data_IF_261610044997
#
_entry.id   IF_261610044997
#
_cell.length_a   1.000
_cell.length_b   1.000
_cell.length_c   1.000
_cell.angle_alpha   90.00
_cell.angle_beta   90.00
_cell.angle_gamma   90.00
#
_symmetry.space_group_name_H-M   'P 1'
#
loop_
_entity.id
_entity.type
_entity.pdbx_description
1 polymer ?
#
# COMPACT_ATOMS: atom_id res chain seq x y z
N UNK A 1 -5.56 25.01 -37.14
CA UNK A 1 -6.51 25.07 -36.36
C UNK A 1 -7.17 23.32 -35.81
N UNK A 2 -6.72 23.52 -34.63
CA UNK A 2 -7.43 21.91 -33.73
C UNK A 2 -8.24 21.88 -33.03
N UNK A 3 -9.33 20.79 -33.84
CA UNK A 3 -10.45 21.08 -33.66
C UNK A 3 -10.69 20.45 -32.32
N UNK A 4 -11.70 21.33 -31.60
CA UNK A 4 -12.14 20.70 -29.85
C UNK A 4 -13.11 19.71 -30.27
N UNK A 5 -12.43 18.29 -30.81
CA UNK A 5 -13.61 17.04 -30.46
C UNK A 5 -13.73 16.66 -28.88
N UNK A 6 -14.89 17.02 -28.76
CA UNK A 6 -14.79 16.31 -27.37
C UNK A 6 -14.12 14.43 -27.48
N UNK A 7 -13.65 14.57 -26.51
CA UNK A 7 -13.01 13.45 -26.44
C UNK A 7 -13.95 12.51 -25.81
N UNK A 8 -14.06 11.26 -26.74
CA UNK A 8 -14.78 10.59 -26.00
C UNK A 8 -14.18 9.94 -24.28
N UNK A 9 -14.74 9.61 -23.38
CA UNK A 9 -14.65 9.13 -22.60
C UNK A 9 -13.67 7.83 -22.89
N UNK A 10 -14.32 7.14 -23.72
CA UNK A 10 -13.87 5.61 -24.04
C UNK A 10 -13.77 5.36 -25.35
N UNK A 11 -12.31 5.41 -25.28
CA UNK A 11 -11.20 5.17 -26.72
C UNK A 11 -12.43 3.61 -27.54
N UNK A 12 -12.86 4.16 -28.60
CA UNK A 12 -13.12 2.99 -29.53
C UNK A 12 -12.70 1.57 -29.70
N UNK A 13 -11.14 1.76 -29.41
CA UNK A 13 -10.23 0.48 -29.42
C UNK A 13 -9.90 -0.22 -28.12
N UNK A 14 -10.56 0.17 -27.07
CA UNK A 14 -11.14 -0.42 -25.91
C UNK A 14 -11.74 -1.61 -25.61
N UNK A 15 -11.07 -2.90 -25.25
CA UNK A 15 -12.23 -3.47 -24.87
C UNK A 15 -12.74 -3.33 -23.90
N UNK A 16 -14.10 -4.06 -23.60
CA UNK A 16 -14.84 -3.55 -22.19
C UNK A 16 -15.86 -4.79 -22.64
N UNK A 17 -15.59 -5.93 -21.05
CA UNK A 17 -16.47 -7.34 -21.23
C UNK A 17 -17.82 -6.38 -20.62
N UNK A 18 -18.48 -7.06 -21.86
CA UNK A 18 -20.33 -6.88 -20.87
C UNK A 18 -20.60 -6.72 -19.71
N UNK A 19 -20.10 -7.52 -18.49
CA UNK A 19 -20.44 -7.35 -16.93
C UNK A 19 -19.41 -6.30 -16.23
N UNK A 20 -18.57 -5.48 -17.09
CA UNK A 20 -17.98 -4.77 -16.61
C UNK A 20 -19.09 -3.09 -16.07
N UNK A 21 -18.58 -2.85 -14.95
CA UNK A 21 -19.52 -1.54 -14.39
C UNK A 21 -19.23 -0.20 -14.55
N UNK A 22 -18.83 0.21 -15.38
CA UNK A 22 -18.23 1.86 -15.72
C UNK A 22 -19.17 3.05 -14.87
N UNK A 23 -18.76 3.64 -14.21
CA UNK A 23 -19.74 5.22 -13.36
C UNK A 23 -19.37 5.59 -14.35
N UNK A 24 -20.11 7.00 -14.17
CA UNK A 24 -20.14 8.62 -14.89
C UNK A 24 -18.57 8.90 -15.40
N UNK A 25 -18.51 9.59 -16.41
CA UNK A 25 -17.43 9.75 -16.45
C UNK A 25 -15.74 9.20 -16.53
N UNK A 26 -16.00 8.41 -16.34
CA UNK A 26 -14.89 7.47 -16.22
C UNK A 26 -14.60 7.51 -17.52
N UNK A 27 -12.84 7.36 -17.64
CA UNK A 27 -12.08 7.79 -19.09
C UNK A 27 -11.22 6.46 -19.04
N UNK A 28 -11.33 5.71 -20.40
CA UNK A 28 -10.70 4.55 -20.86
C UNK A 28 -10.35 4.73 -22.25
N UNK A 29 -8.14 4.78 -21.51
CA UNK A 29 -7.34 5.04 -23.13
C UNK A 29 -7.32 4.14 -24.06
N UNK A 30 -7.16 4.45 -25.36
CA UNK A 30 -7.07 2.88 -26.44
C UNK A 30 -6.42 2.10 -26.12
N UNK A 31 -6.38 0.63 -26.58
CA UNK A 31 -6.25 -0.66 -26.05
C UNK A 31 -6.13 -1.26 -25.18
N UNK A 32 -7.00 -0.67 -23.98
CA UNK A 32 -6.90 -0.91 -22.94
C UNK A 32 -8.28 -1.90 -22.73
N UNK A 33 -8.11 -3.08 -22.11
CA UNK A 33 -9.16 -4.56 -21.45
C UNK A 33 -9.18 -3.98 -20.14
N UNK A 34 -11.04 -4.33 -20.01
CA UNK A 34 -11.45 -3.91 -18.89
C UNK A 34 -12.40 -5.37 -19.18
N UNK A 35 -12.35 -6.46 -17.93
CA UNK A 35 -12.56 -7.78 -17.78
C UNK A 35 -13.83 -7.93 -17.36
N UNK A 36 -14.64 -8.98 -17.35
CA UNK A 36 -15.78 -9.19 -16.77
C UNK A 36 -15.66 -9.38 -15.02
N UNK A 37 -16.81 -8.34 -14.46
CA UNK A 37 -16.94 -8.85 -12.76
C UNK A 37 -16.20 -6.81 -12.73
N UNK A 38 -15.66 -6.32 -13.50
CA UNK A 38 -14.70 -4.89 -12.97
C UNK A 38 -15.50 -3.94 -12.80
N UNK A 39 -15.63 -3.58 -11.54
CA UNK A 39 -16.49 -1.97 -11.19
C UNK A 39 -15.41 -0.72 -11.28
N UNK A 40 -15.83 0.68 -11.73
CA UNK A 40 -15.12 1.20 -11.97
C UNK A 40 -15.82 2.81 -11.43
N UNK A 41 -15.38 3.47 -10.55
CA UNK A 41 -16.50 4.79 -9.52
C UNK A 41 -15.78 5.98 -10.62
N UNK A 42 -16.76 6.95 -10.26
CA UNK A 42 -16.40 7.97 -11.13
C UNK A 42 -15.63 8.72 -10.99
N UNK A 43 -15.20 9.67 -12.22
CA UNK A 43 -13.62 9.96 -12.00
C UNK A 43 -12.58 9.77 -12.48
N UNK A 44 -12.54 8.28 -12.93
CA UNK A 44 -11.19 7.22 -12.59
C UNK A 44 -10.66 7.42 -13.96
N UNK A 45 -9.44 7.21 -14.12
CA UNK A 45 -9.15 7.65 -15.86
C UNK A 45 -7.72 6.52 -15.67
N UNK A 46 -8.45 5.54 -16.95
CA UNK A 46 -7.59 4.57 -16.93
C UNK A 46 -6.80 5.06 -18.54
N UNK A 47 -5.40 4.74 -18.43
CA UNK A 47 -4.49 5.19 -19.60
C UNK A 47 -4.59 3.79 -20.70
N UNK A 48 -3.65 4.40 -21.30
CA UNK A 48 -3.71 3.15 -22.79
C UNK A 48 -3.04 2.40 -22.47
N UNK A 49 -3.40 1.17 -23.14
CA UNK A 49 -2.91 -0.67 -22.60
C UNK A 49 -2.69 -0.83 -21.20
N UNK A 50 -4.04 -0.47 -20.54
CA UNK A 50 -3.82 -1.30 -19.21
C UNK A 50 -5.02 -2.36 -19.13
N UNK A 51 -4.54 -3.19 -18.44
CA UNK A 51 -5.18 -4.35 -18.35
C UNK A 51 -5.64 -4.44 -17.05
N UNK A 52 -7.06 -4.56 -17.19
CA UNK A 52 -8.28 -4.42 -15.56
C UNK A 52 -8.85 -5.92 -15.70
N UNK A 53 -8.51 -7.41 -14.67
CA UNK A 53 -8.94 -8.31 -14.74
C UNK A 53 -10.13 -8.57 -13.72
N UNK A 54 -11.16 -9.19 -13.06
CA UNK A 54 -12.34 -8.98 -12.25
C UNK A 54 -12.10 -10.55 -11.69
N UNK A 55 -13.01 -10.25 -10.38
CA UNK A 55 -13.57 -9.62 -10.26
C UNK A 55 -12.57 -8.10 -9.21
N UNK A 56 -12.82 -6.96 -9.62
CA UNK A 56 -12.08 -5.84 -9.17
C UNK A 56 -13.01 -4.66 -9.04
N UNK A 57 -12.92 -3.87 -7.76
CA UNK A 57 -13.47 -2.95 -7.76
C UNK A 57 -12.77 -1.79 -7.20
N UNK A 58 -12.42 -0.86 -8.45
CA UNK A 58 -11.83 0.39 -8.42
C UNK A 58 -12.78 1.80 -7.60
N UNK A 59 -12.70 2.61 -6.70
CA UNK A 59 -13.35 3.71 -6.06
C UNK A 59 -13.10 4.78 -7.18
N UNK A 60 -13.25 6.06 -7.08
CA UNK A 60 -13.46 7.46 -7.53
C UNK A 60 -12.10 7.59 -8.15
N UNK A 61 -12.11 8.87 -9.06
CA UNK A 61 -10.79 9.20 -9.06
C UNK A 61 -9.33 9.20 -8.92
N UNK A 62 -9.65 7.53 -9.25
CA UNK A 62 -8.22 6.81 -9.32
C UNK A 62 -7.67 7.26 -10.82
N UNK A 63 -6.01 7.10 -11.11
CA UNK A 63 -5.71 7.19 -12.49
C UNK A 63 -4.53 6.24 -12.06
N UNK A 64 -4.93 5.31 -13.44
CA UNK A 64 -4.24 4.15 -13.71
C UNK A 64 -3.26 4.43 -14.46
N UNK A 65 -2.28 4.60 -14.90
CA UNK A 65 -1.44 4.29 -16.07
C UNK A 65 -0.86 3.36 -16.84
N UNK A 66 -0.18 4.07 -18.18
CA UNK A 66 -0.29 2.75 -18.93
C UNK A 66 0.89 1.67 -18.48
N UNK A 67 0.56 0.51 -19.61
CA UNK A 67 1.00 -0.85 -19.10
C UNK A 67 1.07 -1.47 -17.62
N UNK A 68 -0.16 -1.09 -16.99
CA UNK A 68 -0.45 -1.27 -15.65
C UNK A 68 -0.76 -2.70 -15.78
N UNK A 69 -0.71 -3.77 -14.85
CA UNK A 69 -1.73 -5.32 -14.66
C UNK A 69 -2.63 -4.74 -13.76
N UNK A 70 -3.72 -4.92 -13.55
CA UNK A 70 -4.44 -4.78 -12.78
C UNK A 70 -5.96 -5.84 -12.38
N UNK A 71 -5.92 -6.61 -11.06
CA UNK A 71 -6.42 -7.72 -10.40
C UNK A 71 -6.06 -9.03 -11.51
N UNK A 72 -5.08 -9.12 -11.64
CA UNK A 72 -4.61 -10.36 -12.23
C UNK A 72 -4.63 -11.53 -11.34
N UNK A 73 -4.52 -12.93 -11.80
CA UNK A 73 -4.57 -13.87 -10.66
C UNK A 73 -3.49 -13.99 -9.78
N UNK A 74 -3.39 -14.38 -8.66
CA UNK A 74 -2.51 -14.77 -7.71
C UNK A 74 -1.14 -15.18 -8.44
N UNK A 75 0.15 -14.57 -7.99
CA UNK A 75 1.36 -15.39 -8.17
C UNK A 75 1.59 -16.55 -7.42
N UNK A 76 0.63 -17.39 -7.12
CA UNK A 76 0.87 -18.72 -5.75
C UNK A 76 0.44 -19.76 -6.17
N UNK A 77 1.40 -20.92 -6.31
CA UNK A 77 1.00 -21.90 -6.69
C UNK A 77 0.02 -22.82 -5.84
N UNK A 78 -0.38 -22.52 -5.32
CA UNK A 78 -1.53 -22.71 -4.53
C UNK A 78 -2.85 -22.36 -4.76
N UNK A 79 -3.11 -21.48 -5.57
CA UNK A 79 -3.91 -21.04 -6.22
C UNK A 79 -4.36 -21.70 -7.55
N UNK A 80 -6.03 -22.05 -7.64
CA UNK A 80 -6.32 -23.07 -8.15
C UNK A 80 -8.16 -22.36 -9.10
N UNK A 81 -7.90 -21.43 -9.28
CA UNK A 81 -8.34 -20.68 -9.95
C UNK A 81 -10.39 -20.14 -9.29
N UNK A 82 -10.03 -19.90 -7.89
CA UNK A 82 -10.65 -19.81 -6.73
C UNK A 82 -11.47 -17.92 -7.16
N UNK A 83 -12.59 -17.90 -6.97
CA UNK A 83 -13.15 -16.49 -7.18
C UNK A 83 -12.75 -15.58 -5.98
N UNK A 84 -11.76 -14.69 -5.97
CA UNK A 84 -11.17 -14.18 -5.46
C UNK A 84 -11.51 -12.81 -5.72
N UNK A 85 -10.90 -11.75 -5.19
CA UNK A 85 -11.35 -9.94 -5.53
C UNK A 85 -9.97 -8.99 -4.98
N UNK A 86 -9.58 -8.09 -5.77
CA UNK A 86 -8.81 -6.90 -5.73
C UNK A 86 -10.09 -5.93 -5.25
N UNK A 87 -9.80 -5.02 -4.30
CA UNK A 87 -10.78 -3.65 -4.07
C UNK A 87 -9.68 -2.25 -3.54
N UNK A 88 -9.94 -1.46 -4.34
CA UNK A 88 -9.13 -0.49 -4.91
C UNK A 88 -9.94 1.03 -4.01
N UNK A 89 -9.41 1.48 -3.42
CA UNK A 89 -10.13 2.71 -3.01
C UNK A 89 -10.07 3.81 -3.77
N UNK A 90 -10.25 5.23 -3.56
CA UNK A 90 -10.47 6.59 -4.34
C UNK A 90 -8.82 7.41 -4.22
N UNK A 91 -8.99 8.08 -5.65
CA UNK A 91 -8.00 8.86 -5.52
C UNK A 91 -6.18 8.35 -5.38
N UNK A 92 -6.38 7.56 -6.10
CA UNK A 92 -4.66 6.52 -5.89
C UNK A 92 -4.74 6.78 -7.51
N UNK A 93 -2.93 7.30 -7.56
CA UNK A 93 -2.64 7.26 -8.50
C UNK A 93 -1.38 5.71 -8.69
N UNK A 94 -1.67 5.10 -9.66
CA UNK A 94 -1.20 3.95 -10.48
C UNK A 94 0.24 4.05 -11.53
N UNK A 95 1.02 4.05 -10.83
CA UNK A 95 2.10 4.63 -12.58
C UNK A 95 2.30 3.22 -13.38
N UNK A 96 3.14 3.35 -14.52
CA UNK A 96 2.98 2.59 -15.07
C UNK A 96 3.97 1.32 -14.82
N UNK A 97 3.36 0.43 -15.68
CA UNK A 97 4.48 -1.24 -15.42
C UNK A 97 4.05 -1.61 -14.00
N UNK A 98 2.88 -0.99 -13.24
CA UNK A 98 2.60 -1.87 -11.90
C UNK A 98 1.54 -2.86 -11.90
N UNK A 99 1.66 -3.75 -10.94
CA UNK A 99 0.78 -4.95 -10.84
C UNK A 99 0.31 -4.87 -9.73
N UNK A 100 -1.24 -5.62 -9.62
CA UNK A 100 -1.82 -5.17 -8.19
C UNK A 100 -2.42 -6.61 -8.13
N UNK A 101 -2.34 -7.78 -7.88
CA UNK A 101 -3.38 -8.67 -7.49
C UNK A 101 -4.17 -9.37 -6.85
N UNK A 102 -5.22 -9.72 -7.58
CA UNK A 102 -6.38 -10.48 -6.54
C UNK A 102 -5.73 -11.10 -4.95
N UNK A 103 -6.73 -11.43 -3.87
CA UNK A 103 -6.61 -12.27 -2.84
C UNK A 103 -6.51 -13.95 -3.26
N UNK A 104 -6.11 -14.42 -1.93
CA UNK A 104 -6.38 -16.09 -2.11
C UNK A 104 -7.27 -16.54 -1.30
N UNK A 105 -7.25 -18.21 -1.83
CA UNK A 105 -8.91 -18.43 -0.62
C UNK A 105 -8.32 -18.31 0.46
N UNK A 106 -6.81 -18.80 1.10
CA UNK A 106 -5.87 -19.29 1.43
C UNK A 106 -5.95 -18.43 3.56
N UNK A 107 -6.38 -17.07 2.45
CA UNK A 107 -6.35 -15.76 3.35
C UNK A 107 -7.90 -15.48 3.48
N UNK A 108 -7.99 -14.21 3.17
CA UNK A 108 -9.25 -13.23 3.06
C UNK A 108 -9.79 -13.22 1.87
N UNK A 109 -9.41 -14.05 1.10
CA UNK A 109 -9.68 -14.13 -0.34
C UNK A 109 -9.89 -12.62 -1.36
N UNK A 110 -9.42 -11.44 -0.68
CA UNK A 110 -9.01 -10.31 -1.01
C UNK A 110 -7.76 -9.61 -1.04
N UNK A 111 -7.22 -8.66 -1.89
CA UNK A 111 -6.29 -7.70 -1.65
C UNK A 111 -6.97 -6.71 -1.41
N UNK A 112 -6.62 -5.73 -0.21
CA UNK A 112 -7.52 -4.15 -0.31
C UNK A 112 -6.33 -3.13 -0.42
N UNK A 113 -7.18 -2.45 -0.73
CA UNK A 113 -5.56 -0.87 -1.03
C UNK A 113 -6.71 0.13 -0.74
N UNK A 114 -6.52 1.32 0.29
CA UNK A 114 -7.11 2.19 0.48
C UNK A 114 -7.07 3.32 -0.28
N UNK A 115 -6.83 4.54 0.06
CA UNK A 115 -7.23 6.05 -0.51
C UNK A 115 -6.03 6.69 -0.36
N UNK A 116 -5.83 7.84 -1.85
CA UNK A 116 -4.43 8.95 -1.93
C UNK A 116 -3.66 8.16 -2.02
N UNK A 117 -2.96 7.08 -2.33
CA UNK A 117 -1.78 5.99 -2.66
C UNK A 117 -1.32 6.41 -3.47
N UNK A 118 0.03 6.48 -3.74
CA UNK A 118 0.69 7.02 -4.93
C UNK A 118 1.76 5.34 -5.14
N UNK A 119 0.94 4.54 -6.55
CA UNK A 119 2.25 3.37 -6.23
C UNK A 119 3.12 3.87 -7.64
N UNK A 120 4.48 4.44 -7.72
CA UNK A 120 4.73 4.84 -8.75
C UNK A 120 5.61 3.41 -9.57
N UNK A 121 5.98 4.03 -10.81
CA UNK A 121 6.62 2.95 -11.74
C UNK A 121 7.33 1.60 -11.27
N UNK A 122 6.91 0.81 -11.89
CA UNK A 122 7.35 -1.02 -11.95
C UNK A 122 7.26 -1.23 -9.83
N UNK A 123 5.57 -1.15 -9.61
CA UNK A 123 5.30 -1.06 -8.02
C UNK A 123 5.06 -2.46 -7.99
N UNK A 124 4.88 -3.43 -6.94
CA UNK A 124 4.30 -5.02 -6.84
C UNK A 124 3.42 -5.11 -5.79
N UNK A 125 2.03 -5.39 -5.97
CA UNK A 125 1.20 -5.81 -5.20
C UNK A 125 1.07 -7.50 -5.10
N UNK A 126 1.27 -7.79 -3.95
CA UNK A 126 0.87 -9.11 -4.46
C UNK A 126 -0.63 -9.31 -3.75
N UNK A 127 -0.80 -11.16 -3.66
CA UNK A 127 -2.24 -11.35 -3.07
C UNK A 127 -2.45 -10.81 -2.02
N UNK A 128 -3.55 -10.93 -1.07
CA UNK A 128 -3.81 -11.13 0.28
C UNK A 128 -3.49 -9.54 1.13
N UNK A 129 -2.79 -8.74 0.15
CA UNK A 129 -2.30 -7.28 0.86
C UNK A 129 -3.04 -6.52 1.36
N UNK A 130 -2.74 -5.86 2.20
CA UNK A 130 -4.08 -4.59 3.46
C UNK A 130 -2.69 -3.22 3.32
N UNK A 131 -3.46 -2.74 2.32
CA UNK A 131 -2.77 -1.28 2.24
C UNK A 131 -3.68 -0.16 2.47
N UNK A 132 -3.18 0.78 3.48
CA UNK A 132 -3.53 1.99 4.29
C UNK A 132 -4.05 3.30 3.19
N UNK A 133 -4.20 4.06 3.80
CA UNK A 133 -4.33 5.25 2.89
C UNK A 133 -2.73 6.26 3.09
N UNK A 134 -3.04 7.06 2.13
CA UNK A 134 -1.55 8.35 1.96
C UNK A 134 -0.23 7.39 1.54
N UNK A 135 -0.15 6.14 1.36
CA UNK A 135 0.41 4.97 1.16
C UNK A 135 2.03 5.47 0.42
N UNK A 136 3.48 6.07 0.30
CA UNK A 136 3.73 5.70 -1.36
C UNK A 136 4.68 4.90 -1.56
N UNK A 137 4.40 3.45 -2.77
CA UNK A 137 5.33 3.22 -2.93
C UNK A 137 6.17 3.89 -4.30
N UNK A 138 7.73 3.70 -3.86
CA UNK A 138 8.64 4.33 -4.97
C UNK A 138 8.40 3.36 -5.82
N UNK A 139 9.32 3.39 -6.65
CA UNK A 139 9.59 2.84 -8.19
C UNK A 139 10.10 1.55 -7.86
N UNK A 140 9.59 0.47 -8.81
CA UNK A 140 10.46 -0.91 -7.90
C UNK A 140 10.38 -1.56 -6.53
N UNK A 141 9.93 -0.40 -6.26
CA UNK A 141 8.92 -1.44 -4.69
C UNK A 141 8.14 -2.63 -4.64
N UNK A 142 7.86 -3.43 -3.87
CA UNK A 142 7.64 -4.98 -4.23
C UNK A 142 7.32 -5.37 -2.97
N UNK A 143 5.82 -6.06 -2.72
CA UNK A 143 4.92 -6.62 -1.41
C UNK A 143 4.87 -8.15 -1.94
N UNK A 144 5.35 -8.99 -1.17
CA UNK A 144 5.17 -10.21 -1.20
C UNK A 144 3.79 -10.40 -0.74
N UNK A 145 3.19 -11.40 -0.52
CA UNK A 145 1.92 -12.10 -0.23
C UNK A 145 1.27 -11.61 1.38
N UNK A 146 0.43 -10.90 1.80
CA UNK A 146 -0.07 -10.65 3.01
C UNK A 146 0.30 -9.59 4.04
N UNK A 147 0.61 -8.94 2.80
CA UNK A 147 1.53 -7.54 3.86
C UNK A 147 0.69 -6.64 4.35
N UNK A 148 0.78 -6.36 5.40
CA UNK A 148 0.19 -5.38 6.04
C UNK A 148 0.74 -3.54 5.98
N UNK A 149 0.37 -2.78 5.03
CA UNK A 149 1.02 -1.52 5.15
C UNK A 149 0.12 -0.74 5.39
N UNK A 150 0.75 -0.07 6.56
CA UNK A 150 -0.45 1.25 7.09
C UNK A 150 -0.23 1.88 6.41
N UNK A 151 -1.15 3.20 6.90
CA UNK A 151 -1.28 4.34 6.28
C UNK A 151 0.03 5.53 6.76
N UNK A 152 -0.18 6.45 5.59
CA UNK A 152 1.23 7.25 5.36
C UNK A 152 2.65 6.53 5.45
N UNK A 153 2.85 5.01 5.51
CA UNK A 153 3.65 4.41 5.00
C UNK A 153 4.55 4.61 4.12
N UNK A 154 5.63 5.14 3.85
CA UNK A 154 6.86 5.01 2.39
C UNK A 154 7.63 3.88 2.43
N UNK A 155 7.63 3.06 1.27
CA UNK A 155 8.69 2.40 0.80
C UNK A 155 9.76 3.28 -0.31
N UNK A 156 10.89 3.51 0.07
CA UNK A 156 11.61 3.86 -0.78
C UNK A 156 11.75 3.30 -2.48
N UNK A 157 12.79 3.44 -3.26
CA UNK A 157 12.77 2.63 -3.88
C UNK A 157 13.52 1.32 -4.25
N UNK A 158 13.49 0.54 -5.23
CA UNK A 158 13.68 -1.11 -4.89
C UNK A 158 13.61 -1.65 -3.47
N UNK A 159 12.55 -0.90 -2.56
CA UNK A 159 12.35 -1.85 -1.31
C UNK A 159 11.56 -3.21 -1.72
N UNK A 160 12.35 -4.15 -1.00
CA UNK A 160 11.45 -5.53 -1.52
C UNK A 160 10.71 -5.81 0.16
N UNK A 161 8.95 -6.35 0.66
CA UNK A 161 9.00 -7.14 1.78
C UNK A 161 8.65 -7.97 1.62
N UNK A 162 9.08 -8.94 2.85
CA UNK A 162 8.87 -10.77 2.84
C UNK A 162 7.37 -10.73 3.15
N UNK A 163 6.61 -11.48 2.59
CA UNK A 163 5.27 -11.99 3.09
C UNK A 163 4.89 -12.16 4.66
N UNK A 164 3.27 -11.40 5.12
CA UNK A 164 3.35 -11.74 6.40
C UNK A 164 4.03 -10.67 7.04
N UNK A 165 4.72 -9.83 6.64
CA UNK A 165 4.93 -8.96 7.10
C UNK A 165 4.13 -7.56 7.40
N UNK A 166 4.58 -6.76 8.92
CA UNK A 166 3.12 -5.54 9.00
C UNK A 166 4.36 -4.04 9.05
N UNK A 167 4.03 -3.55 8.08
CA UNK A 167 4.77 -2.30 7.75
C UNK A 167 4.09 -0.91 8.68
N UNK A 168 4.62 -0.57 9.97
CA UNK A 168 3.31 0.29 11.03
C UNK A 168 3.37 1.72 9.82
N UNK A 169 2.37 2.05 10.43
CA UNK A 169 2.10 3.93 9.85
C UNK A 169 3.21 5.30 10.18
N UNK A 170 2.99 6.16 9.36
CA UNK A 170 4.35 6.94 9.16
C UNK A 170 5.92 6.24 9.28
N UNK A 171 5.70 4.72 8.86
CA UNK A 171 6.92 4.21 9.28
C UNK A 171 8.06 4.77 7.61
N UNK A 172 9.46 4.79 7.53
CA UNK A 172 10.11 5.05 6.30
C UNK A 172 11.34 3.94 6.16
N UNK A 173 10.96 3.01 4.85
CA UNK A 173 12.13 2.64 4.51
C UNK A 173 12.95 2.84 3.18
N UNK A 174 14.16 3.09 3.80
CA UNK A 174 15.07 4.19 2.49
C UNK A 174 15.12 3.13 1.27
N UNK A 175 15.90 3.29 0.25
CA UNK A 175 16.06 3.10 -0.86
C UNK A 175 16.49 1.72 -0.69
N UNK A 176 16.50 0.49 -1.63
CA UNK A 176 16.73 -0.83 -1.47
C UNK A 176 17.06 -1.88 -0.39
N UNK A 177 15.95 -1.06 0.56
CA UNK A 177 15.56 -2.01 2.15
C UNK A 177 15.30 -3.76 1.71
N UNK A 178 15.84 -4.56 2.34
CA UNK A 178 14.94 -5.52 2.42
C UNK A 178 14.28 -6.38 3.62
N UNK A 179 12.80 -6.22 3.61
CA UNK A 179 12.17 -5.77 5.30
C UNK A 179 11.85 -7.12 5.24
N UNK A 180 12.55 -8.02 6.40
CA UNK A 180 12.37 -9.59 6.97
C UNK A 180 11.19 -9.78 8.08
N UNK A 181 10.57 -8.30 8.98
CA UNK A 181 10.54 -8.76 10.18
C UNK A 181 9.76 -7.45 10.20
N UNK A 182 8.71 -6.99 10.89
CA UNK A 182 7.79 -5.90 11.18
C UNK A 182 8.57 -4.67 11.59
N UNK A 183 8.22 -3.51 11.07
CA UNK A 183 8.34 -2.33 11.14
C UNK A 183 7.38 -1.55 11.62
N UNK A 184 7.85 -1.20 13.78
CA UNK A 184 7.16 -0.45 14.16
C UNK A 184 6.82 1.39 13.65
N UNK A 185 5.25 1.46 14.10
CA UNK A 185 5.03 3.05 13.34
C UNK A 185 6.29 4.01 13.18
N UNK A 186 6.05 4.95 12.41
CA UNK A 186 6.72 6.02 12.72
C UNK A 186 8.72 5.60 12.49
N UNK A 187 8.95 4.34 12.61
CA UNK A 187 10.06 3.76 12.21
C UNK A 187 10.64 4.06 11.08
N UNK A 188 12.40 4.95 11.10
CA UNK A 188 12.72 4.74 9.32
C UNK A 188 13.55 3.83 10.06
N UNK A 189 13.71 3.36 8.49
CA UNK A 189 14.71 1.65 8.58
C UNK A 189 15.39 1.99 7.10
N UNK A 190 16.77 1.24 7.17
CA UNK A 190 17.48 1.39 5.41
C UNK A 190 18.96 0.39 5.94
N UNK A 191 20.22 0.84 5.00
CA UNK A 191 20.88 -0.07 4.90
C UNK A 191 21.06 -1.29 4.45
N UNK A 192 22.44 -1.78 4.60
CA UNK A 192 22.55 -3.89 4.16
C UNK A 192 23.17 -4.03 4.90
N UNK A 193 23.17 -5.15 6.26
CA UNK A 193 21.90 -5.50 6.22
C UNK A 193 20.77 -4.59 6.67
N UNK A 194 18.90 -4.27 6.37
CA UNK A 194 18.50 -3.51 6.79
C UNK A 194 18.59 -3.55 8.29
N UNK A 195 18.88 -2.14 8.67
CA UNK A 195 18.42 -2.21 10.39
C UNK A 195 17.93 -0.50 10.43
N UNK A 196 17.03 -0.18 11.91
CA UNK A 196 16.20 0.79 12.31
C UNK A 196 17.34 1.86 12.13
N UNK A 197 16.82 2.93 11.78
CA UNK A 197 18.10 4.27 12.11
C UNK A 197 17.48 5.49 13.16
N UNK A 198 16.36 5.93 13.88
CA UNK A 198 15.23 6.36 14.15
C UNK A 198 13.90 7.00 13.76
N UNK A 199 13.40 7.64 13.63
CA UNK A 199 12.51 8.13 13.70
C UNK A 199 12.05 8.86 12.21
N UNK A 200 10.66 8.62 11.94
CA UNK A 200 10.45 9.73 10.34
C UNK A 200 9.73 10.97 11.23
N UNK A 201 10.51 12.22 11.48
CA UNK A 201 10.06 12.67 12.30
C UNK A 201 9.79 14.08 11.44
N UNK A 202 10.44 14.22 10.02
CA UNK A 202 9.95 15.09 8.64
C UNK A 202 8.76 14.71 8.10
N UNK A 203 8.30 13.23 8.17
CA UNK A 203 6.85 12.82 7.76
C UNK A 203 5.95 13.33 8.84
N UNK A 204 6.46 12.67 10.34
CA UNK A 204 5.26 13.47 11.18
C UNK A 204 4.86 14.63 11.19
N UNK A 205 6.26 15.45 11.28
CA UNK A 205 5.67 17.13 10.73
C UNK A 205 4.81 17.88 9.71
N UNK A 206 5.52 17.07 8.64
CA UNK A 206 4.18 17.10 7.52
C UNK A 206 3.14 16.90 7.54
N UNK A 207 2.86 16.11 8.13
CA UNK A 207 1.32 15.46 8.40
C UNK A 207 0.68 16.11 9.95
N UNK A 208 1.40 17.09 10.42
CA UNK A 208 0.51 17.97 11.45
C UNK A 208 0.46 17.11 12.62
N UNK A 209 1.40 15.97 13.12
CA UNK A 209 1.73 15.37 13.92
C UNK A 209 2.66 16.62 15.22
N UNK A 210 2.01 16.74 16.66
CA UNK A 210 2.33 17.31 17.65
C UNK A 210 4.10 16.98 17.67
N UNK A 211 4.67 18.30 18.14
CA UNK A 211 5.60 18.53 18.69
C UNK A 211 6.07 16.96 20.18
N UNK A 212 4.87 17.32 20.69
CA UNK A 212 5.23 16.44 22.06
C UNK A 212 4.59 15.18 21.82
N UNK A 213 3.95 14.24 20.95
CA UNK A 213 4.02 12.99 20.46
C UNK A 213 5.15 12.66 19.55
N UNK A 214 5.68 13.72 19.13
CA UNK A 214 7.16 13.63 18.48
C UNK A 214 7.71 13.13 19.35
N UNK A 215 8.17 13.82 20.71
CA UNK A 215 8.63 13.47 21.75
C UNK A 215 8.80 12.10 22.66
N UNK A 216 7.18 12.11 22.44
CA UNK A 216 6.95 10.61 22.92
C UNK A 216 7.14 9.62 22.24
N UNK A 217 7.17 9.08 20.92
CA UNK A 217 7.89 7.93 19.96
C UNK A 217 9.27 7.86 19.91
N UNK A 218 9.68 9.30 19.89
CA UNK A 218 11.53 9.18 20.26
C UNK A 218 11.96 8.48 21.42
N UNK A 219 11.34 8.67 22.80
CA UNK A 219 11.13 8.43 23.89
C UNK A 219 11.54 6.58 23.98
N UNK A 220 9.87 6.11 22.81
CA UNK A 220 9.79 4.72 22.71
C UNK A 220 10.72 4.06 21.81
N UNK A 221 11.00 4.59 20.49
CA UNK A 221 12.15 4.54 19.67
C UNK A 221 13.72 4.12 20.34
N UNK A 222 13.51 4.39 21.74
CA UNK A 222 15.19 4.35 22.44
C UNK A 222 14.51 3.36 23.44
N UNK A 223 13.36 3.19 23.73
CA UNK A 223 12.89 2.11 24.90
C UNK A 223 13.11 0.80 24.01
N UNK A 224 12.43 0.82 22.73
CA UNK A 224 12.40 -0.38 21.58
C UNK A 224 14.11 -1.04 21.40
N UNK A 225 14.91 -0.16 21.24
CA UNK A 225 16.28 -0.19 20.01
C UNK A 225 17.27 0.15 20.72
N UNK A 226 17.09 1.26 21.89
CA UNK A 226 18.31 1.43 22.35
C UNK A 226 18.74 1.32 24.52
N UNK A 227 17.89 0.79 25.03
CA UNK A 227 17.59 0.29 26.51
C UNK A 227 17.76 -1.04 26.84
N UNK A 228 18.03 -1.86 25.70
CA UNK A 228 18.10 -3.25 25.73
C UNK A 228 17.35 -4.07 26.95
N UNK A 229 16.11 -3.33 26.44
CA UNK A 229 14.92 -4.07 27.03
C UNK A 229 14.50 -5.31 26.44
N UNK A 230 13.83 -6.02 27.34
CA UNK A 230 12.75 -7.10 26.24
C UNK A 230 11.47 -6.11 25.85
N UNK A 231 11.29 -6.72 24.66
CA UNK A 231 9.82 -5.85 24.17
C UNK A 231 8.69 -5.92 24.51
N UNK A 232 8.30 -6.58 25.65
CA UNK A 232 7.75 -6.76 26.41
C UNK A 232 7.39 -5.86 27.68
N UNK A 233 8.97 -5.60 28.41
CA UNK A 233 8.73 -4.33 29.11
C UNK A 233 9.08 -3.18 28.86
N UNK A 234 9.28 -2.89 27.38
CA UNK A 234 9.32 -1.79 26.61
C UNK A 234 7.89 -1.07 26.27
N UNK A 235 6.98 -2.70 25.76
CA UNK A 235 5.24 -1.97 25.84
C UNK A 235 5.22 -1.42 27.09
N UNK A 236 5.23 -2.16 27.79
CA UNK A 236 4.38 -1.50 29.52
C UNK A 236 4.71 -0.71 29.32
N UNK A 237 6.62 -0.26 29.60
CA UNK A 237 6.74 1.03 29.71
C UNK A 237 6.46 2.18 29.03
N UNK A 238 5.60 2.01 27.70
CA UNK A 238 5.02 2.79 26.79
C UNK A 238 3.81 3.14 27.13
N UNK A 239 2.55 1.97 27.88
CA UNK A 239 1.46 1.97 27.91
C UNK A 239 1.52 3.23 28.72
N UNK A 240 2.30 3.01 29.66
CA UNK A 240 2.40 3.96 31.15
C UNK A 240 2.44 5.62 30.61
N UNK A 241 3.55 5.87 29.16
CA UNK A 241 3.65 6.78 29.29
C UNK A 241 2.91 7.53 28.16
N UNK A 242 1.85 6.72 27.58
CA UNK A 242 1.27 6.89 26.14
C UNK A 242 0.31 7.89 26.60
N UNK A 243 -0.43 8.21 28.44
CA UNK A 243 -1.70 8.89 28.21
C UNK A 243 -2.52 9.10 26.98
N UNK A 244 -3.00 10.16 27.13
CA UNK A 244 -4.05 10.82 25.92
C UNK A 244 -3.34 10.56 24.49
N UNK A 245 -2.13 10.26 24.01
CA UNK A 245 -1.60 10.10 22.54
C UNK A 245 -1.74 9.19 22.02
N UNK A 246 -2.75 9.60 20.90
CA UNK A 246 -2.93 8.88 19.97
C UNK A 246 -1.87 7.65 19.38
N UNK A 247 -1.07 8.74 18.76
CA UNK A 247 0.19 8.07 18.01
C UNK A 247 1.29 6.91 18.94
N UNK A 248 1.65 7.45 20.19
CA UNK A 248 2.14 6.26 21.14
C UNK A 248 1.49 5.43 20.99
N UNK A 249 -0.38 5.09 21.43
CA UNK A 249 -1.14 4.43 21.71
C UNK A 249 -0.99 3.26 20.19
N UNK A 250 -1.35 3.92 19.45
CA UNK A 250 -1.58 3.01 18.16
C UNK A 250 0.42 2.45 18.03
N UNK A 251 1.08 2.92 18.30
CA UNK A 251 2.58 2.16 18.52
C UNK A 251 2.32 1.18 19.37
N UNK A 252 2.12 0.92 20.50
CA UNK A 252 1.87 0.49 21.47
C UNK A 252 0.69 -0.97 20.83
N UNK A 253 -0.38 -0.73 20.53
CA UNK A 253 -1.25 -1.67 20.26
C UNK A 253 -0.59 -2.93 18.60
N UNK A 254 0.47 -1.76 18.03
CA UNK A 254 1.07 -2.45 17.03
C UNK A 254 1.89 -3.29 17.26
N UNK A 255 2.69 -2.91 18.25
CA UNK A 255 4.09 -3.93 18.92
C UNK A 255 3.03 -4.93 19.74
N UNK A 256 2.35 -4.90 20.51
CA UNK A 256 1.35 -6.01 20.97
C UNK A 256 0.78 -7.44 19.82
N UNK A 257 0.83 -6.47 18.31
CA UNK A 257 0.23 -7.21 17.45
C UNK A 257 0.75 -7.95 16.37
N UNK A 258 2.76 -7.80 16.82
CA UNK A 258 3.52 -8.58 16.56
C UNK A 258 3.42 -9.93 17.11
N UNK A 259 3.84 -10.68 15.48
CA UNK A 259 3.68 -12.15 15.82
C UNK A 259 5.46 -12.56 15.76
N UNK A 260 6.04 -12.16 14.79
CA UNK A 260 7.33 -12.65 14.03
C UNK A 260 8.23 -11.98 14.59
N UNK A 261 8.12 -10.92 15.25
CA UNK A 261 9.38 -10.26 15.92
C UNK A 261 9.39 -8.68 14.96
N UNK A 262 9.98 -8.17 15.40
CA UNK A 262 10.46 -6.32 15.04
C UNK A 262 11.87 -6.26 14.30
N UNK A 263 12.16 -5.83 13.40
CA UNK A 263 13.06 -5.21 12.99
C UNK A 263 14.04 -4.77 13.77
N UNK A 264 15.56 -5.22 14.13
CA UNK A 264 16.55 -5.11 15.09
C UNK A 264 18.01 -5.09 14.08
#
# INVERSE_FOLDING_TARGET
MCSSGTLALIHPSAIIEGSAELASNVAIGPYSFIGAGVKIGAGTVVGSHVVIKGPTSIGKENRIYQFSSIGEDPQDKKYANEITSLEIGDRNTIREFSSLHRGTKQDQSVTKIGNDNLFMAYTHVAHDCVIGDHVIMANGASLAGHVQLHSHAILGGFTLVHQFTKIGQYSFAAMGSAITQDIPPFVMVGGKPTRPHGINSVGMERNGISAEDIRLIRKAYKMIYKMNLRLEDAIDQMEDLAGDSKELSAMVNFLRSVSRGILR
#
